data_IF_689551376356
#
_entry.id   IF_689551376356
#
_cell.length_a   1.000
_cell.length_b   1.000
_cell.length_c   1.000
_cell.angle_alpha   90.00
_cell.angle_beta   90.00
_cell.angle_gamma   90.00
#
_symmetry.space_group_name_H-M   'P 1'
#
loop_
_entity.id
_entity.type
_entity.pdbx_description
1 polymer ?
#
# COMPACT_ATOMS: atom_id res chain seq x y z
N UNK A 1 4.61 -9.27 8.08
CA UNK A 1 4.62 -9.05 7.14
C UNK A 1 4.75 -7.38 6.84
N UNK A 2 4.62 -6.30 5.85
CA UNK A 2 4.02 -5.28 6.27
C UNK A 2 3.47 -4.48 5.06
N UNK A 3 2.22 -4.41 5.31
CA UNK A 3 1.53 -3.44 4.46
C UNK A 3 1.74 -2.18 4.16
N UNK A 4 1.36 -2.05 2.51
CA UNK A 4 1.55 -0.85 2.07
C UNK A 4 0.03 -0.62 1.67
N UNK A 5 -0.61 0.74 2.05
CA UNK A 5 -1.58 1.34 1.38
C UNK A 5 -1.37 2.36 0.72
N UNK A 6 -1.65 2.17 -1.07
CA UNK A 6 -1.36 2.65 -2.07
C UNK A 6 -3.02 3.79 -1.92
N UNK A 7 -3.20 4.68 -2.31
CA UNK A 7 -4.19 5.84 -2.27
C UNK A 7 -3.70 6.83 -3.72
N UNK A 8 -4.79 7.81 -4.20
CA UNK A 8 -4.39 8.65 -5.04
C UNK A 8 -3.24 9.80 -4.58
N UNK A 9 -3.36 10.26 -3.16
CA UNK A 9 -2.98 11.16 -2.61
C UNK A 9 -3.13 11.03 -0.60
N UNK A 10 -2.62 11.90 -0.31
CA UNK A 10 -2.72 12.13 1.11
C UNK A 10 -3.84 12.46 1.80
N UNK A 11 -4.69 13.36 0.61
CA UNK A 11 -6.10 13.62 1.26
C UNK A 11 -7.08 12.34 1.63
N UNK A 12 -6.56 11.63 0.26
CA UNK A 12 -7.67 10.00 -0.03
C UNK A 12 -7.03 9.33 1.36
N UNK A 13 -5.64 8.95 1.79
CA UNK A 13 -5.30 8.34 2.82
C UNK A 13 -5.67 8.76 3.81
N UNK A 14 -6.19 10.05 4.36
CA UNK A 14 -7.39 10.13 5.38
C UNK A 14 -7.97 9.90 5.76
N UNK A 15 -8.73 9.99 4.40
CA UNK A 15 -10.42 9.56 4.59
C UNK A 15 -10.68 8.13 4.36
N UNK A 16 -9.55 7.35 4.08
CA UNK A 16 -9.69 5.97 4.12
C UNK A 16 -9.12 5.38 5.37
N UNK A 17 -8.47 5.67 5.85
CA UNK A 17 -7.20 5.78 7.25
C UNK A 17 -8.67 5.06 8.27
N UNK A 18 -9.47 5.99 8.84
CA UNK A 18 -10.11 5.20 9.89
C UNK A 18 -10.42 3.92 9.75
N UNK A 19 -11.03 3.54 8.66
CA UNK A 19 -11.67 2.47 8.05
C UNK A 19 -10.02 0.76 7.87
N UNK A 20 -8.97 1.25 7.12
CA UNK A 20 -8.18 0.63 7.26
C UNK A 20 -7.23 0.26 8.67
N UNK A 21 -7.60 1.79 9.73
CA UNK A 21 -6.66 1.30 10.60
C UNK A 21 -7.84 0.22 11.81
N UNK A 22 -9.02 0.51 11.80
CA UNK A 22 -9.75 -0.49 12.29
C UNK A 22 -9.98 -1.78 11.92
N UNK A 23 -9.70 -1.96 10.38
CA UNK A 23 -9.91 -3.52 9.65
C UNK A 23 -8.71 -4.08 10.29
N UNK A 24 -7.00 -3.45 10.00
CA UNK A 24 -5.55 -3.76 9.77
C UNK A 24 -4.60 -3.82 10.97
N UNK A 25 -4.91 -2.95 12.31
CA UNK A 25 -4.19 -2.36 13.18
C UNK A 25 -3.91 -4.26 14.20
N UNK A 26 -5.08 -4.44 14.35
CA UNK A 26 -5.01 -5.93 15.03
C UNK A 26 -5.06 -6.66 14.68
N UNK A 27 -4.38 -7.28 13.52
CA UNK A 27 -3.91 -8.41 12.81
C UNK A 27 -2.20 -8.58 12.77
N UNK A 28 -2.37 -9.62 13.86
CA UNK A 28 -0.36 -10.00 13.67
C UNK A 28 0.09 -10.16 12.67
N UNK A 29 -0.41 -10.48 11.73
CA UNK A 29 0.44 -10.80 10.81
C UNK A 29 1.41 -9.38 10.12
N UNK A 30 0.80 -8.23 10.89
CA UNK A 30 1.20 -6.95 9.81
C UNK A 30 2.26 -6.65 10.95
N UNK A 31 3.47 -6.55 11.08
CA UNK A 31 4.82 -5.24 11.63
C UNK A 31 4.40 -4.46 11.59
N UNK A 32 4.23 -3.98 10.21
CA UNK A 32 4.16 -2.53 9.87
C UNK A 32 3.00 -2.32 8.93
N UNK A 33 2.05 -0.69 8.93
CA UNK A 33 1.33 -0.39 8.05
C UNK A 33 1.70 0.92 7.40
N UNK A 34 2.12 1.13 6.23
CA UNK A 34 2.72 2.21 5.37
C UNK A 34 1.95 3.18 4.46
N UNK A 35 1.71 4.25 4.72
CA UNK A 35 0.00 4.80 3.66
C UNK A 35 1.53 5.81 2.87
N UNK A 36 0.93 5.26 1.50
CA UNK A 36 1.53 5.90 0.51
C UNK A 36 0.45 6.28 -0.69
N UNK A 37 0.51 8.06 -0.40
CA UNK A 37 -0.16 9.01 -0.71
C UNK A 37 0.40 10.04 -1.36
N UNK A 38 1.90 9.60 -1.65
CA UNK A 38 2.98 10.82 -2.27
C UNK A 38 3.98 9.64 -2.69
N UNK A 39 5.07 10.46 -2.89
CA UNK A 39 6.59 9.39 -3.68
C UNK A 39 6.53 8.48 -2.40
N UNK A 40 6.96 7.41 -2.92
CA UNK A 40 7.31 6.33 -1.71
C UNK A 40 8.75 5.89 -2.35
N UNK A 41 9.78 5.43 -1.99
CA UNK A 41 10.38 4.50 -2.27
C UNK A 41 10.59 2.77 -2.51
N UNK A 42 10.16 2.57 -3.69
CA UNK A 42 10.02 0.63 -3.57
C UNK A 42 10.91 0.22 -4.04
N UNK A 43 11.87 1.15 -4.05
CA UNK A 43 13.51 0.21 -3.61
C UNK A 43 14.02 -0.52 -2.51
N UNK A 44 14.16 -1.99 -2.40
CA UNK A 44 14.83 -2.40 -1.18
C UNK A 44 13.61 -2.74 -0.11
N UNK A 45 12.31 -3.13 -0.78
CA UNK A 45 11.13 -4.03 -0.17
C UNK A 45 11.61 -5.05 -0.35
N UNK A 46 11.32 -5.86 -0.03
CA UNK A 46 11.17 -7.33 0.24
C UNK A 46 9.98 -8.24 -0.21
N UNK A 47 9.56 -8.31 -1.62
CA UNK A 47 8.13 -9.03 -1.65
C UNK A 47 7.37 -9.88 -1.27
N UNK A 48 8.29 -10.99 -1.09
CA UNK A 48 7.58 -12.16 0.04
C UNK A 48 7.33 -11.62 1.59
N UNK A 49 7.51 -10.42 1.72
CA UNK A 49 7.47 -9.67 3.14
C UNK A 49 6.76 -8.79 3.11
N UNK A 50 5.91 -8.42 1.47
CA UNK A 50 5.27 -6.87 1.63
C UNK A 50 3.99 -7.31 1.24
N UNK A 51 2.62 -7.06 1.61
CA UNK A 51 1.30 -6.70 1.24
C UNK A 51 0.52 -5.52 0.87
N UNK A 52 0.46 -5.40 -0.37
CA UNK A 52 -0.30 -4.25 -1.25
C UNK A 52 -1.35 -4.01 -1.13
N UNK A 53 -1.84 -3.18 -0.87
CA UNK A 53 -3.42 -2.52 -0.48
C UNK A 53 -3.99 -1.37 -1.45
N UNK A 54 -4.57 -1.53 -2.68
CA UNK A 54 -4.95 -0.87 -3.34
C UNK A 54 -6.70 -0.22 -2.80
N UNK A 55 -6.12 1.18 -3.00
CA UNK A 55 -7.86 1.94 -2.21
C UNK A 55 -7.85 3.17 -3.50
N UNK A 56 -9.70 3.15 -3.51
CA UNK A 56 -9.95 4.39 -4.20
C UNK A 56 -9.38 4.33 -5.18
N UNK A 57 -9.02 5.61 -5.70
CA UNK A 57 -8.46 6.11 -7.34
C UNK A 57 -6.44 5.91 -7.06
N UNK A 58 -6.77 4.77 -6.62
CA UNK A 58 -5.02 4.91 -6.81
C UNK A 58 -4.24 4.61 -7.84
N UNK A 59 -4.78 4.09 -9.10
CA UNK A 59 -4.18 4.37 -10.35
C UNK A 59 -3.64 5.77 -10.69
N UNK A 60 -4.43 7.06 -9.78
CA UNK A 60 -3.75 8.15 -9.63
C UNK A 60 -2.43 8.68 -9.26
N UNK A 61 -2.06 7.68 -8.70
CA UNK A 61 -1.08 7.93 -7.69
C UNK A 61 0.10 7.78 -8.45
N UNK A 62 1.24 8.97 -8.12
CA UNK A 62 2.39 9.30 -8.79
C UNK A 62 3.78 8.22 -8.46
N UNK A 63 3.52 7.35 -7.82
CA UNK A 63 4.42 6.34 -7.24
C UNK A 63 4.10 4.88 -7.69
N UNK A 64 3.02 5.11 -8.53
CA UNK A 64 3.15 3.72 -9.34
C UNK A 64 3.79 4.02 -11.44
N UNK A 65 4.16 4.89 -11.71
CA UNK A 65 5.12 5.06 -12.44
C UNK A 65 6.82 4.36 -12.51
N UNK A 66 7.13 4.05 -11.02
CA UNK A 66 8.22 3.46 -10.79
C UNK A 66 8.23 1.97 -11.60
N UNK A 67 9.10 1.67 -11.75
CA UNK A 67 9.82 0.18 -12.49
C UNK A 67 9.63 -0.64 -11.07
N UNK A 68 10.27 -0.08 -9.99
CA UNK A 68 10.52 -0.89 -8.56
C UNK A 68 8.80 -1.16 -7.98
N UNK A 69 8.01 -0.06 -8.39
CA UNK A 69 6.28 -0.54 -7.87
C UNK A 69 5.57 -1.58 -8.19
N UNK A 70 5.95 -1.60 -10.36
CA UNK A 70 5.45 -3.04 -10.82
C UNK A 70 6.10 -3.77 -10.13
N UNK A 71 6.94 -4.18 -10.13
CA UNK A 71 7.93 -5.23 -9.76
C UNK A 71 7.61 -5.88 -8.15
N UNK A 72 7.05 -4.99 -7.07
CA UNK A 72 6.83 -5.09 -6.23
C UNK A 72 5.57 -6.07 -6.35
N UNK A 73 5.03 -5.18 -6.86
CA UNK A 73 3.19 -5.26 -6.84
C UNK A 73 3.11 -6.90 -7.58
N UNK A 74 4.15 -7.52 -8.80
CA UNK A 74 3.68 -8.62 -9.27
C UNK A 74 4.09 -9.94 -8.10
N UNK A 75 5.24 -9.70 -7.40
CA UNK A 75 5.77 -10.53 -6.63
C UNK A 75 5.06 -10.20 -5.17
N UNK A 76 4.04 -9.30 -4.45
CA UNK A 76 3.58 -9.72 -3.60
C UNK A 76 2.38 -10.35 -3.15
N UNK A 77 2.14 -10.48 -2.39
CA UNK A 77 0.88 -11.12 -2.31
C UNK A 77 -0.13 -10.14 -1.96
N UNK A 78 -0.77 -9.64 -3.58
CA UNK A 78 -2.09 -8.81 -3.80
C UNK A 78 -3.10 -9.18 -2.82
N UNK A 79 -3.55 -7.89 -2.07
CA UNK A 79 -5.15 -7.81 -1.84
C UNK A 79 -5.62 -6.39 -1.99
N UNK A 80 -6.66 -7.26 -3.33
CA UNK A 80 -7.86 -5.83 -3.76
C UNK A 80 -9.13 -5.70 -3.08
N UNK A 81 -9.46 -4.30 -2.63
CA UNK A 81 -10.28 -3.94 -1.99
C UNK A 81 -11.18 -3.18 -2.98
N UNK A 82 -11.85 -2.76 -3.90
CA UNK A 82 -13.23 -2.62 -4.27
C UNK A 82 -13.73 -1.07 -3.59
#
# INVERSE_FOLDING_TARGET
>A
MDLYVVAADIEQVKRIWPSIKHRYINHSEYRKINFTGVKCAWSGLSPKKTKILLCGEYWRNPSLETDNFKRVLEKAAGVFIE
#
